data_IF_698841575786
#
_entry.id   IF_698841575786
#
_cell.length_a   1.000
_cell.length_b   1.000
_cell.length_c   1.000
_cell.angle_alpha   90.00
_cell.angle_beta   90.00
_cell.angle_gamma   90.00
#
_symmetry.space_group_name_H-M   'P 1'
#
loop_
_entity.id
_entity.type
_entity.pdbx_description
1 polymer ?
#
# COMPACT_ATOMS: atom_id res chain seq x y z
N UNK A 1 -5.43 0.53 -15.41
CA UNK A 1 -6.62 0.64 -16.00
C UNK A 1 -7.15 1.99 -14.64
N UNK A 2 -7.52 2.68 -15.55
CA UNK A 2 -8.24 3.72 -14.41
C UNK A 2 -9.20 3.01 -13.21
N UNK A 3 -9.30 3.13 -12.25
CA UNK A 3 -10.14 2.65 -10.90
C UNK A 3 -11.18 3.59 -10.65
N UNK A 4 -12.21 3.24 -11.38
CA UNK A 4 -13.67 4.31 -10.71
C UNK A 4 -13.48 4.68 -9.09
N UNK A 5 -13.11 3.57 -8.40
CA UNK A 5 -13.49 3.43 -7.18
C UNK A 5 -13.01 4.50 -6.42
N UNK A 6 -11.38 4.58 -7.06
CA UNK A 6 -10.51 5.35 -6.69
C UNK A 6 -9.53 6.43 -7.00
N UNK A 7 -10.71 6.45 -8.09
CA UNK A 7 -10.30 7.83 -9.22
C UNK A 7 -8.80 7.71 -9.61
N UNK A 8 -7.86 6.63 -9.88
CA UNK A 8 -6.92 6.49 -10.04
C UNK A 8 -6.00 5.45 -10.73
N UNK A 9 -4.86 5.55 -11.31
CA UNK A 9 -4.72 4.02 -12.01
C UNK A 9 -4.22 3.39 -11.36
N UNK A 10 -4.36 1.87 -11.09
CA UNK A 10 -4.15 0.99 -10.15
C UNK A 10 -3.73 -0.43 -10.98
N UNK A 11 -3.29 -1.18 -10.49
CA UNK A 11 -2.72 -2.61 -10.81
C UNK A 11 -3.64 -3.47 -10.33
N UNK A 12 -4.18 -4.14 -11.28
CA UNK A 12 -4.75 -5.43 -10.15
C UNK A 12 -4.47 -6.89 -10.67
N UNK A 13 -4.15 -7.55 -9.73
CA UNK A 13 -4.26 -9.19 -10.14
C UNK A 13 -5.19 -9.94 -9.72
N UNK A 14 -5.39 -10.80 -8.97
CA UNK A 14 -6.20 -12.15 -8.85
C UNK A 14 -7.71 -11.71 -7.58
N UNK A 15 -7.46 -9.99 -7.58
CA UNK A 15 -8.38 -9.79 -6.35
C UNK A 15 -7.49 -9.03 -5.10
N UNK A 16 -6.49 -8.75 -5.57
CA UNK A 16 -5.30 -8.05 -4.77
C UNK A 16 -4.62 -7.02 -5.50
N UNK A 17 -4.70 -5.53 -4.66
CA UNK A 17 -4.03 -4.68 -5.06
C UNK A 17 -2.55 -4.94 -5.85
N UNK A 18 -2.23 -4.88 -6.62
CA UNK A 18 -0.85 -4.63 -7.17
C UNK A 18 0.03 -3.36 -7.25
N UNK A 19 1.46 -3.21 -6.75
CA UNK A 19 2.04 -2.09 -6.72
C UNK A 19 1.80 -1.31 -7.72
N UNK A 20 1.34 0.41 -7.31
CA UNK A 20 0.97 0.88 -8.46
C UNK A 20 1.96 2.39 -8.02
N UNK A 21 3.20 2.46 -7.47
CA UNK A 21 3.52 3.66 -7.37
C UNK A 21 4.75 4.15 -8.64
N UNK A 22 4.61 3.42 -10.08
CA UNK A 22 4.74 3.96 -10.93
C UNK A 22 4.08 4.84 -11.64
N UNK A 23 2.46 5.03 -10.75
CA UNK A 23 1.68 6.02 -11.55
C UNK A 23 1.66 7.01 -10.68
N UNK A 24 2.13 7.39 -9.21
CA UNK A 24 2.94 8.24 -8.21
C UNK A 24 2.97 7.86 -7.23
N UNK A 25 4.08 7.23 -6.53
CA UNK A 25 4.00 7.30 -5.36
C UNK A 25 3.33 7.94 -3.93
N UNK A 26 3.06 9.19 -4.15
CA UNK A 26 2.67 9.84 -3.20
C UNK A 26 0.65 10.34 -3.40
N UNK A 27 0.63 9.81 -4.38
CA UNK A 27 -1.08 9.65 -4.89
C UNK A 27 -1.64 8.87 -5.06
N UNK A 28 -0.66 7.78 -5.04
CA UNK A 28 -1.77 5.99 -5.34
C UNK A 28 -2.29 6.07 -4.09
N UNK A 29 -3.52 5.65 -3.62
CA UNK A 29 -3.99 5.66 -2.60
C UNK A 29 -3.94 3.60 -1.72
N UNK A 30 -3.84 3.44 -0.78
CA UNK A 30 -3.39 1.91 -0.37
C UNK A 30 -2.29 1.53 -0.83
N UNK A 31 -1.21 2.47 -1.24
CA UNK A 31 0.19 1.84 -0.86
C UNK A 31 1.36 0.86 -0.13
N UNK A 32 1.72 0.36 -0.33
CA UNK A 32 2.41 -0.74 0.03
C UNK A 32 3.64 0.36 0.69
N UNK A 33 4.09 1.44 1.06
CA UNK A 33 5.54 2.21 1.28
C UNK A 33 5.81 2.68 -0.22
N UNK A 34 6.59 3.43 -0.03
CA UNK A 34 7.79 4.06 -1.18
C UNK A 34 8.76 3.37 -1.85
N UNK A 35 9.41 2.37 -0.92
CA UNK A 35 10.58 1.38 -0.94
C UNK A 35 9.91 -0.45 -1.29
N UNK A 36 8.72 -0.22 -1.64
CA UNK A 36 8.17 -1.50 -2.16
C UNK A 36 8.37 -2.09 -3.10
N UNK A 37 9.00 -3.20 -3.67
CA UNK A 37 9.26 -3.78 -5.46
C UNK A 37 8.06 -4.03 -5.69
N UNK A 38 7.95 -3.53 -7.66
CA UNK A 38 6.93 -3.83 -8.42
C UNK A 38 5.95 -4.74 -8.21
N UNK A 39 6.24 -5.81 -7.33
CA UNK A 39 5.88 -7.39 -7.79
C UNK A 39 5.41 -7.57 -6.36
N UNK A 40 4.92 -6.15 -5.44
CA UNK A 40 4.45 -6.38 -4.17
C UNK A 40 2.68 -6.28 -4.29
N UNK A 41 2.24 -6.92 -3.95
CA UNK A 41 0.56 -7.31 -3.74
C UNK A 41 -0.05 -7.57 -2.62
N UNK A 42 -1.08 -6.98 -2.23
CA UNK A 42 -1.97 -6.92 -1.12
C UNK A 42 -3.38 -6.61 -0.93
N UNK A 43 -3.71 -5.87 0.24
CA UNK A 43 -5.24 -5.20 0.21
C UNK A 43 -5.19 -4.40 1.53
N UNK A 44 -6.35 -3.53 1.56
CA UNK A 44 -5.97 -2.62 2.46
C UNK A 44 -7.63 -3.04 2.85
N UNK A 45 -8.03 -3.09 4.32
CA UNK A 45 -9.45 -3.01 5.05
C UNK A 45 -9.58 -1.94 4.80
N UNK A 46 -10.94 -1.67 5.44
CA UNK A 46 -12.14 -0.54 5.36
C UNK A 46 -11.00 0.29 6.36
N UNK A 47 -10.30 1.07 5.97
CA UNK A 47 -10.05 2.46 6.86
C UNK A 47 -9.08 1.62 8.42
N UNK A 48 -8.72 0.77 8.28
CA UNK A 48 -8.63 0.22 9.63
C UNK A 48 -7.09 -0.72 9.67
N UNK A 49 -6.79 -1.37 8.26
CA UNK A 49 -5.67 -2.25 8.15
C UNK A 49 -5.05 -2.23 6.69
N UNK A 50 -3.79 -2.83 6.65
CA UNK A 50 -3.12 -3.46 5.37
C UNK A 50 -2.70 -4.34 5.15
N UNK A 51 -2.64 -5.46 4.33
CA UNK A 51 -1.73 -6.83 4.80
C UNK A 51 -1.14 -7.15 2.80
N UNK A 52 0.39 -7.23 2.86
CA UNK A 52 0.68 -7.21 2.11
C UNK A 52 1.84 -8.14 1.80
N UNK A 53 2.12 -9.04 0.72
CA UNK A 53 3.60 -8.93 0.44
C UNK A 53 4.65 -8.56 -0.64
N UNK A 54 5.71 -8.72 0.17
CA UNK A 54 6.98 -8.29 -0.92
C UNK A 54 7.47 -9.07 -1.48
N UNK A 55 7.38 -10.16 -2.62
CA UNK A 55 8.34 -11.39 -2.77
C UNK A 55 9.93 -11.45 -2.84
N UNK A 56 10.10 -9.92 -3.84
CA UNK A 56 11.47 -8.96 -3.72
C UNK A 56 12.49 -9.46 -2.44
N UNK A 57 11.88 -8.55 -1.30
CA UNK A 57 12.56 -8.01 -0.64
C UNK A 57 12.26 -9.38 0.26
N UNK A 58 11.20 -10.53 0.34
CA UNK A 58 11.15 -11.30 1.36
C UNK A 58 10.04 -11.32 2.68
N UNK A 59 9.31 -10.15 2.52
CA UNK A 59 8.57 -9.01 3.86
C UNK A 59 7.09 -9.61 3.14
N UNK A 60 6.77 -9.62 4.43
CA UNK A 60 5.04 -9.54 4.24
C UNK A 60 4.78 -8.41 5.77
N UNK A 61 3.88 -7.81 5.43
CA UNK A 61 3.42 -6.75 6.61
C UNK A 61 1.84 -6.94 6.81
N UNK A 62 1.58 -6.69 7.85
CA UNK A 62 0.38 -6.84 8.19
C UNK A 62 -0.05 -6.10 9.52
N UNK A 63 -0.73 -4.52 9.15
CA UNK A 63 -0.90 -3.36 9.76
C UNK A 63 -2.52 -3.26 10.60
N UNK A 64 -2.86 -2.89 11.57
CA UNK A 64 -4.18 -3.02 12.39
C UNK A 64 -3.92 -2.01 13.29
N UNK A 65 -5.06 -1.01 12.90
CA UNK A 65 -5.61 0.12 13.48
C UNK A 65 -6.61 0.40 14.19
N UNK A 66 -6.56 0.77 15.43
CA UNK A 66 -8.23 0.82 16.63
C UNK A 66 -9.40 2.17 16.14
N UNK A 67 -9.43 2.56 14.32
CA UNK A 67 -10.12 3.25 14.35
C UNK A 67 -9.83 3.72 12.54
N UNK A 68 -11.30 4.10 12.31
CA UNK A 68 -11.66 4.42 10.74
C UNK A 68 -11.17 6.20 10.87
N UNK A 69 -10.34 6.79 10.64
CA UNK A 69 -10.12 8.05 10.31
C UNK A 69 -10.40 8.81 9.30
N UNK A 70 -11.38 7.96 8.66
CA UNK A 70 -11.26 8.73 6.91
C UNK A 70 -10.41 8.31 5.59
N UNK A 71 -11.10 8.50 4.33
CA UNK A 71 -10.13 7.86 3.59
C UNK A 71 -8.92 8.72 3.45
N UNK A 72 -8.61 10.00 3.39
CA UNK A 72 -7.47 10.78 3.43
C UNK A 72 -6.60 10.40 4.42
N UNK A 73 -7.12 10.74 5.18
CA UNK A 73 -5.62 10.44 6.83
C UNK A 73 -5.48 8.86 6.67
N UNK A 74 -5.93 7.45 6.49
CA UNK A 74 -5.87 6.28 6.40
C UNK A 74 -4.99 6.39 5.05
N UNK A 75 -5.57 6.52 3.71
CA UNK A 75 -3.95 6.53 2.71
C UNK A 75 -2.49 7.20 3.06
N UNK A 76 -2.56 8.63 3.87
CA UNK A 76 -1.63 8.91 4.43
C UNK A 76 -0.97 8.35 5.75
N UNK A 77 -1.53 7.70 6.56
CA UNK A 77 -1.10 6.57 7.55
C UNK A 77 -0.26 5.45 6.81
N UNK A 78 -0.98 5.16 5.93
CA UNK A 78 -0.87 3.59 5.83
C UNK A 78 0.29 3.74 4.73
N UNK A 79 0.42 4.66 3.51
CA UNK A 79 1.95 5.31 2.98
C UNK A 79 3.24 5.11 3.76
N UNK A 80 2.75 6.28 4.94
CA UNK A 80 3.65 6.73 6.02
C UNK A 80 4.41 6.01 6.99
N UNK A 81 3.31 4.83 7.54
CA UNK A 81 3.69 3.69 7.98
C UNK A 81 4.75 2.31 7.64
N UNK A 82 3.90 1.53 6.25
CA UNK A 82 4.65 1.07 5.47
C UNK A 82 6.05 1.61 4.77
N UNK A 83 6.04 2.80 4.65
CA UNK A 83 7.67 3.37 4.06
C UNK A 83 8.24 3.31 5.45
N UNK A 84 8.23 3.58 6.82
CA UNK A 84 9.07 3.51 7.51
C UNK A 84 9.43 2.34 7.84
N UNK A 85 8.67 1.27 7.69
CA UNK A 85 8.62 -0.24 8.10
C UNK A 85 10.16 -0.72 6.88
N UNK A 86 9.97 -0.19 5.73
CA UNK A 86 11.29 -0.25 4.42
C UNK A 86 12.71 0.42 5.38
N UNK A 87 12.15 1.64 5.76
CA UNK A 87 13.54 2.47 6.16
C UNK A 87 14.00 1.38 7.35
N UNK A 88 13.63 1.00 8.38
CA UNK A 88 14.05 0.70 9.44
C UNK A 88 14.32 -0.82 9.38
N UNK A 89 13.70 -1.53 8.05
CA UNK A 89 14.29 -2.80 7.84
C UNK A 89 16.00 -2.41 6.85
N UNK A 90 15.93 -1.36 6.53
CA UNK A 90 17.27 -0.78 6.19
C UNK A 90 17.06 -1.57 3.90
N UNK A 91 15.70 -1.39 3.85
CA UNK A 91 14.97 -2.23 2.24
C UNK A 91 14.86 -1.07 1.60
N UNK A 92 15.45 0.03 1.19
CA UNK A 92 15.39 1.57 0.64
C UNK A 92 15.98 1.64 -0.41
#
# INVERSE_FOLDING_TARGET
MKDRTFIHDLDWGLGFLVDSNHYGPDTVPYSFGRHCSMRTYGHGGRQSSSSFADPEHGLVVTVVFNGMPGERRHNDRIREINTAIYEDLGLT
#
